data_IF_342314963176
#
_entry.id   IF_342314963176
#
_cell.length_a   1.000
_cell.length_b   1.000
_cell.length_c   1.000
_cell.angle_alpha   90.00
_cell.angle_beta   90.00
_cell.angle_gamma   90.00
#
_symmetry.space_group_name_H-M   'P 1'
#
loop_
_entity.id
_entity.type
_entity.pdbx_description
1 polymer ?
#
# COMPACT_ATOMS: atom_id res chain seq x y z
N UNK A 1 -11.02 -13.55 -7.87
CA UNK A 1 -10.02 -13.00 -6.89
C UNK A 1 -10.53 -12.23 -6.17
N UNK A 2 -10.23 -11.51 -4.93
CA UNK A 2 -10.73 -10.32 -3.80
C UNK A 2 -9.76 -9.11 -3.79
N UNK A 3 -10.23 -8.43 -3.74
CA UNK A 3 -9.23 -6.98 -4.14
C UNK A 3 -9.19 -6.90 -2.16
N UNK A 4 -7.56 -6.18 -2.23
CA UNK A 4 -7.28 -5.69 -0.96
C UNK A 4 -7.51 -4.28 -0.56
N UNK A 5 -8.54 -3.59 0.03
CA UNK A 5 -8.88 -2.18 0.63
C UNK A 5 -7.77 -1.71 1.50
N UNK A 6 -7.48 -0.73 1.79
CA UNK A 6 -6.06 0.21 2.26
C UNK A 6 -6.98 1.27 2.44
N UNK A 7 -7.70 1.84 3.63
CA UNK A 7 -7.60 3.22 4.05
C UNK A 7 -6.56 4.59 4.39
N UNK A 8 -5.64 5.12 3.73
CA UNK A 8 -4.42 5.98 4.15
C UNK A 8 -4.92 7.48 4.86
N UNK A 9 -4.10 7.87 5.25
CA UNK A 9 -3.49 8.93 5.53
C UNK A 9 -3.72 9.95 4.47
N UNK A 10 -4.25 11.52 4.26
CA UNK A 10 -4.36 11.77 3.44
C UNK A 10 -2.75 12.24 1.85
N UNK A 11 -2.11 12.58 3.33
CA UNK A 11 -0.53 12.31 2.93
C UNK A 11 -0.01 11.56 2.46
N UNK A 12 0.17 10.52 2.42
CA UNK A 12 -0.01 9.21 1.89
C UNK A 12 -0.83 8.89 0.55
N UNK A 13 -1.78 8.81 0.89
CA UNK A 13 -2.56 8.54 -0.26
C UNK A 13 -2.43 9.52 -1.87
N UNK A 14 -1.87 10.44 -1.01
CA UNK A 14 -1.54 12.00 -2.20
C UNK A 14 -0.29 11.70 -2.76
N UNK A 15 0.84 11.44 -1.67
CA UNK A 15 1.96 10.93 -2.23
C UNK A 15 2.36 10.10 -3.41
N UNK A 16 1.33 8.65 -3.06
CA UNK A 16 0.98 7.55 -3.89
C UNK A 16 0.65 8.09 -5.05
N UNK A 17 -0.47 8.87 -5.66
CA UNK A 17 -1.51 9.34 -6.46
C UNK A 17 -0.20 9.93 -7.26
N UNK A 18 0.77 10.66 -6.32
CA UNK A 18 1.48 11.96 -7.37
C UNK A 18 2.72 10.97 -7.72
N UNK A 19 2.75 9.29 -7.36
CA UNK A 19 3.56 8.56 -8.14
C UNK A 19 5.35 8.52 -7.15
N UNK A 20 5.17 10.04 -5.64
CA UNK A 20 6.31 10.14 -5.08
C UNK A 20 6.67 8.84 -3.54
N UNK A 21 5.55 7.99 -3.63
CA UNK A 21 5.77 7.22 -2.91
C UNK A 21 5.20 5.49 -3.18
N UNK A 22 5.90 4.64 -3.28
CA UNK A 22 5.86 3.56 -4.28
C UNK A 22 5.21 2.23 -3.31
N UNK A 23 5.73 2.35 -1.79
CA UNK A 23 5.28 1.20 -1.00
C UNK A 23 4.09 1.71 -0.21
N UNK A 24 3.08 1.24 0.52
CA UNK A 24 2.29 1.11 1.15
C UNK A 24 2.93 0.37 2.73
N UNK A 25 2.64 0.88 3.78
CA UNK A 25 3.31 0.35 5.00
C UNK A 25 2.58 -0.30 6.12
N UNK A 26 1.91 -1.65 6.35
CA UNK A 26 1.22 -1.84 7.56
C UNK A 26 2.02 -3.08 8.39
N UNK A 27 2.10 -2.34 9.80
CA UNK A 27 2.90 -3.15 10.81
C UNK A 27 2.31 -4.75 10.60
N UNK A 28 3.28 -5.50 10.94
CA UNK A 28 3.74 -6.94 11.36
C UNK A 28 2.53 -7.40 12.25
N UNK A 29 1.21 -7.61 12.31
CA UNK A 29 0.75 -8.17 13.50
C UNK A 29 -0.32 -8.91 12.95
N UNK A 30 -1.35 -9.89 13.89
CA UNK A 30 -1.91 -10.60 13.61
C UNK A 30 -3.17 -10.44 12.56
N UNK A 31 -3.38 -9.11 13.09
CA UNK A 31 -4.51 -8.28 12.43
C UNK A 31 -4.17 -8.28 10.63
N UNK A 32 -3.00 -7.81 10.64
CA UNK A 32 -2.74 -7.82 8.67
C UNK A 32 -2.38 -9.08 8.23
N UNK A 33 -1.74 -9.88 8.97
CA UNK A 33 -1.08 -11.59 8.36
C UNK A 33 -2.43 -12.11 8.28
N UNK A 34 -3.38 -12.05 8.98
CA UNK A 34 -4.62 -13.15 8.46
C UNK A 34 -5.82 -12.23 7.38
N UNK A 35 -4.82 -11.21 7.21
CA UNK A 35 -5.03 -10.31 5.50
C UNK A 35 -4.71 -10.54 4.39
N UNK A 36 -3.37 -10.94 4.82
CA UNK A 36 -2.33 -10.83 3.58
C UNK A 36 -1.67 -11.81 3.27
N UNK A 37 -1.28 -12.52 4.59
CA UNK A 37 -0.24 -13.80 4.17
C UNK A 37 -1.05 -15.01 4.12
N UNK A 38 -0.12 -15.20 2.64
CA UNK A 38 -1.15 -16.57 2.03
C UNK A 38 -2.06 -16.49 1.32
N UNK A 39 -2.10 -14.36 0.90
CA UNK A 39 -3.75 -14.50 0.27
C UNK A 39 -2.63 -13.70 -1.25
N UNK A 40 -3.81 -13.94 -2.10
CA UNK A 40 -3.21 -13.19 -3.65
C UNK A 40 -4.32 -12.23 -4.18
N UNK A 41 -4.20 -11.40 -4.38
CA UNK A 41 -5.21 -10.01 -4.48
C UNK A 41 -5.11 -9.76 -6.20
N UNK A 42 -6.66 -9.29 -6.49
CA UNK A 42 -6.55 -8.94 -8.33
C UNK A 42 -5.88 -7.70 -7.87
N UNK A 43 -6.32 -6.92 -7.10
CA UNK A 43 -6.13 -5.43 -7.03
C UNK A 43 -5.74 -5.11 -5.53
N UNK A 44 -5.22 -3.69 -5.56
CA UNK A 44 -5.26 -2.96 -4.08
C UNK A 44 -6.15 -1.87 -4.21
N UNK A 45 -6.77 -1.89 -3.82
CA UNK A 45 -7.89 -0.28 -3.04
C UNK A 45 -7.43 -0.13 -2.30
N UNK A 46 -7.25 1.77 -2.87
CA UNK A 46 -6.67 3.06 -1.58
C UNK A 46 -7.78 4.26 -1.39
N UNK A 47 -8.12 4.14 -0.25
CA UNK A 47 -9.07 5.14 0.01
C UNK A 47 -8.49 6.01 0.69
N UNK A 48 -8.16 7.80 0.34
CA UNK A 48 -8.02 8.84 1.40
C UNK A 48 -8.56 9.04 2.46
N UNK A 49 -8.84 8.38 3.79
CA UNK A 49 -9.74 8.35 4.64
C UNK A 49 -11.11 7.25 4.12
N UNK A 50 -11.88 7.87 4.86
CA UNK A 50 -13.24 6.60 5.02
C UNK A 50 -14.65 7.97 3.75
N UNK A 51 -14.07 7.64 2.33
CA UNK A 51 -14.88 8.15 1.29
C UNK A 51 -16.29 7.75 1.32
N UNK A 52 -17.28 8.25 1.20
CA UNK A 52 -18.62 7.99 0.80
C UNK A 52 -18.18 7.16 -0.61
N UNK A 53 -19.26 6.31 -0.55
CA UNK A 53 -19.20 5.08 -1.88
C UNK A 53 -18.92 5.84 -3.47
N UNK A 54 -20.07 7.22 -3.44
CA UNK A 54 -19.83 7.57 -4.40
C UNK A 54 -18.49 8.70 -4.61
N UNK A 55 -17.76 8.73 -4.06
CA UNK A 55 -16.66 9.47 -3.95
C UNK A 55 -15.68 9.01 -5.02
N UNK A 56 -15.24 9.09 -5.91
CA UNK A 56 -14.03 7.84 -6.91
C UNK A 56 -12.62 8.94 -7.01
N UNK A 57 -12.89 10.32 -6.64
CA UNK A 57 -11.63 11.25 -6.37
C UNK A 57 -10.59 11.01 -5.08
N UNK A 58 -10.88 10.41 -4.34
CA UNK A 58 -10.81 10.30 -3.33
C UNK A 58 -10.27 8.24 -3.04
N UNK A 59 -9.99 7.74 -4.29
CA UNK A 59 -9.32 6.11 -4.36
C UNK A 59 -8.86 5.91 -5.46
N UNK A 60 -7.86 5.53 -5.40
CA UNK A 60 -6.82 4.67 -6.42
C UNK A 60 -6.93 3.43 -6.37
N UNK A 61 -7.31 2.48 -7.63
CA UNK A 61 -7.21 1.18 -8.11
C UNK A 61 -6.05 0.98 -8.26
N UNK A 62 -5.17 -0.12 -7.84
CA UNK A 62 -4.07 -0.64 -8.68
C UNK A 62 -3.75 -2.03 -8.83
N UNK A 63 -3.34 -2.25 -9.44
CA UNK A 63 -2.69 -4.02 -9.68
C UNK A 63 -1.64 -4.43 -8.79
N UNK A 64 -2.55 -5.62 -8.16
CA UNK A 64 -1.95 -6.17 -6.82
C UNK A 64 -0.38 -6.75 -7.31
N UNK A 65 0.90 -6.92 -6.99
CA UNK A 65 2.11 -6.79 -7.35
C UNK A 65 2.64 -6.96 -6.45
N UNK A 66 1.99 -7.56 -5.12
CA UNK A 66 2.59 -8.27 -4.18
C UNK A 66 2.99 -7.33 -2.99
N UNK A 67 3.88 -8.17 -1.95
CA UNK A 67 4.29 -7.46 -0.44
C UNK A 67 5.79 -8.32 -0.56
N UNK A 68 6.60 -6.96 -0.08
CA UNK A 68 8.20 -7.60 0.85
C UNK A 68 7.74 -7.51 2.62
N UNK A 69 8.61 -8.13 2.95
CA UNK A 69 8.56 -7.94 4.73
C UNK A 69 9.73 -7.53 4.69
N UNK A 70 10.35 -5.68 5.27
CA UNK A 70 11.25 -5.25 5.65
C UNK A 70 10.82 -4.90 7.38
N UNK A 71 11.99 -4.42 7.57
CA UNK A 71 12.24 -3.78 9.11
C UNK A 71 12.50 -2.37 8.54
N UNK A 72 11.81 -1.19 9.02
CA UNK A 72 11.98 0.23 9.25
C UNK A 72 11.76 1.10 10.40
N UNK A 73 12.16 1.78 10.16
CA UNK A 73 12.43 2.86 11.20
C UNK A 73 11.73 4.44 10.75
N UNK A 74 10.15 4.57 11.37
CA UNK A 74 9.14 5.44 11.00
C UNK A 74 8.38 6.14 12.24
N UNK A 75 8.48 7.72 11.93
CA UNK A 75 7.94 8.49 12.76
C UNK A 75 6.22 7.74 13.35
N UNK A 76 5.32 7.32 12.53
CA UNK A 76 4.33 6.37 12.67
C UNK A 76 4.11 5.42 13.57
N UNK A 77 5.20 4.70 13.41
CA UNK A 77 5.97 3.59 14.52
C UNK A 77 6.75 3.69 15.33
N UNK A 78 6.35 5.29 15.83
CA UNK A 78 7.61 5.31 17.50
C UNK A 78 8.65 5.61 17.18
N UNK A 79 9.09 5.49 16.22
CA UNK A 79 10.91 6.01 15.91
C UNK A 79 11.55 4.89 16.13
N UNK A 80 11.15 3.56 16.27
CA UNK A 80 11.67 2.36 16.61
C UNK A 80 12.01 1.67 15.07
N UNK A 81 12.50 0.58 15.47
CA UNK A 81 12.64 -0.37 14.55
C UNK A 81 11.92 -1.73 14.36
N UNK A 82 10.75 -1.55 13.09
CA UNK A 82 9.43 -2.27 13.33
C UNK A 82 9.33 -3.23 12.05
N UNK A 83 8.67 -4.25 12.22
CA UNK A 83 8.38 -5.09 11.13
C UNK A 83 7.19 -4.57 10.31
N UNK A 84 7.35 -4.91 8.70
CA UNK A 84 6.24 -3.97 8.31
C UNK A 84 5.83 -5.21 7.13
N UNK A 85 4.86 -5.41 6.45
CA UNK A 85 4.55 -5.19 5.03
C UNK A 85 4.54 -4.07 4.20
N UNK A 86 5.37 -4.44 3.44
CA UNK A 86 5.85 -3.19 2.51
C UNK A 86 5.07 -3.57 1.03
N UNK A 87 3.88 -3.13 1.20
CA UNK A 87 2.81 -3.39 -0.22
C UNK A 87 3.20 -2.52 -1.07
N UNK A 88 3.36 -3.05 -2.44
CA UNK A 88 3.65 -2.14 -3.78
C UNK A 88 2.18 -1.37 -3.95
N UNK A 89 2.32 -0.36 -4.57
CA UNK A 89 1.11 0.78 -4.74
C UNK A 89 2.20 1.63 -5.77
N UNK A 90 3.13 1.51 -6.65
CA UNK A 90 3.38 2.22 -7.27
C UNK A 90 2.50 2.69 -8.74
N UNK A 91 2.11 3.75 -8.62
CA UNK A 91 0.81 3.96 -9.68
C UNK A 91 1.11 3.37 -11.42
N UNK A 92 3.02 3.88 -11.31
CA UNK A 92 3.37 3.60 -12.78
C UNK A 92 4.12 1.96 -12.33
N UNK A 93 3.74 1.14 -13.56
CA UNK A 93 4.34 -0.39 -13.91
C UNK A 93 6.23 0.50 -14.02
N UNK A 94 7.05 -0.11 -12.72
CA UNK A 94 7.87 -0.11 -12.82
C UNK A 94 8.14 -0.64 -14.55
N UNK A 95 9.31 0.25 -14.96
CA UNK A 95 9.39 0.48 -16.66
C UNK A 95 11.49 0.69 -15.92
N UNK A 96 11.06 -0.61 -15.23
CA UNK A 96 12.98 -0.89 -15.10
C UNK A 96 13.26 -2.32 -15.71
N UNK A 97 13.37 -2.13 -17.06
CA UNK A 97 14.29 -3.21 -17.74
C UNK A 97 14.75 -2.29 -18.99
N UNK A 98 15.33 -1.68 -19.47
CA UNK A 98 16.18 -1.41 -20.15
C UNK A 98 17.52 -0.10 -19.67
N UNK A 99 18.42 -0.36 -19.33
CA UNK A 99 19.81 -0.49 -19.57
C UNK A 99 20.72 -1.41 -19.13
N UNK A 100 21.16 -2.37 -20.23
CA UNK A 100 21.57 -2.98 -20.51
C UNK A 100 22.87 -2.99 -21.64
#
# INVERSE_FOLDING_TARGET
>A
MADLHLALKGEYFDAIKAGTKTEEYRMVCPFWAMRIEGREFQRVILTRGYPKRTDWSRRLELPWRGYTIKTITHPHFGNVPIKVYAIRVAANADTDKKEM
#
